data_IF_077266768128
#
_entry.id   IF_077266768128
#
_cell.length_a   1.000
_cell.length_b   1.000
_cell.length_c   1.000
_cell.angle_alpha   90.00
_cell.angle_beta   90.00
_cell.angle_gamma   90.00
#
_symmetry.space_group_name_H-M   'P 1'
#
loop_
_entity.id
_entity.type
_entity.pdbx_description
1 polymer ?
#
# COMPACT_ATOMS: atom_id res chain seq x y z
N UNK A 1 -6.55 -0.63 4.11
CA UNK A 1 -5.72 0.75 4.04
C UNK A 1 -7.18 1.87 4.09
N UNK A 2 -7.20 2.64 4.56
CA UNK A 2 -8.31 3.74 4.86
C UNK A 2 -7.57 5.19 4.34
N UNK A 3 -8.44 5.97 3.04
CA UNK A 3 -7.64 6.79 2.37
C UNK A 3 -7.81 7.82 3.54
N UNK A 4 -7.29 8.97 3.65
CA UNK A 4 -7.41 9.86 4.68
C UNK A 4 -6.76 11.57 4.15
N UNK A 5 -7.42 12.77 4.01
CA UNK A 5 -6.66 13.98 3.15
C UNK A 5 -6.17 14.53 4.10
N UNK A 6 -4.72 15.36 4.15
CA UNK A 6 -3.94 15.64 4.94
C UNK A 6 -5.19 16.69 5.78
N UNK A 7 -6.10 17.77 4.88
CA UNK A 7 -7.38 18.61 5.36
C UNK A 7 -8.25 17.80 5.80
N UNK A 8 -8.67 16.73 5.72
CA UNK A 8 -9.61 16.40 6.82
C UNK A 8 -8.91 15.55 7.97
N UNK A 9 -7.17 15.45 8.20
CA UNK A 9 -6.19 14.87 9.72
C UNK A 9 -6.47 16.43 10.26
N UNK A 10 -6.72 17.48 9.66
CA UNK A 10 -6.14 18.59 10.14
C UNK A 10 -7.06 19.83 10.82
N UNK A 11 -8.75 18.99 10.04
CA UNK A 11 -9.66 19.87 10.55
C UNK A 11 -9.99 19.70 12.17
N UNK A 12 -9.94 20.96 12.67
CA UNK A 12 -10.43 21.19 14.28
C UNK A 12 -11.80 20.51 14.51
N UNK A 13 -12.75 20.19 13.59
CA UNK A 13 -14.12 19.56 13.89
C UNK A 13 -13.83 17.75 13.71
N UNK A 14 -12.95 17.28 13.80
CA UNK A 14 -12.29 15.99 13.53
C UNK A 14 -11.52 15.82 15.23
N UNK A 15 -12.86 14.98 15.54
CA UNK A 15 -12.67 14.20 16.93
C UNK A 15 -11.93 13.04 17.27
N UNK A 16 -10.61 13.60 17.25
CA UNK A 16 -9.97 12.25 17.72
C UNK A 16 -10.62 11.35 18.57
N UNK A 17 -10.01 10.05 17.87
CA UNK A 17 -10.99 8.58 18.29
C UNK A 17 -12.09 7.80 17.82
N UNK A 18 -12.43 9.05 17.04
CA UNK A 18 -13.94 8.64 15.87
C UNK A 18 -13.24 7.28 15.47
N UNK A 19 -12.44 7.71 14.87
CA UNK A 19 -12.19 6.35 13.81
C UNK A 19 -12.35 5.43 14.74
N UNK A 20 -11.22 5.42 16.03
CA UNK A 20 -11.29 4.46 16.98
C UNK A 20 -12.65 3.69 17.51
N UNK A 21 -13.26 4.70 17.91
CA UNK A 21 -15.03 3.67 18.33
C UNK A 21 -15.33 2.90 17.30
N UNK A 22 -15.44 3.67 16.10
CA UNK A 22 -16.23 2.77 14.63
C UNK A 22 -15.62 1.60 14.60
N UNK A 23 -14.41 1.15 14.83
CA UNK A 23 -13.03 -0.04 14.82
C UNK A 23 -13.77 -1.01 15.97
N UNK A 24 -13.77 -0.34 16.96
CA UNK A 24 -14.42 -0.74 18.26
C UNK A 24 -15.73 -2.01 17.98
N UNK A 25 -16.46 -0.48 17.33
CA UNK A 25 -18.13 -1.54 17.12
C UNK A 25 -17.74 -2.35 16.59
N UNK A 26 -16.71 -2.66 15.08
CA UNK A 26 -17.20 -3.48 14.40
C UNK A 26 -15.78 -4.78 14.98
N UNK A 27 -15.14 -4.32 16.02
CA UNK A 27 -14.36 -5.83 16.37
C UNK A 27 -12.87 -5.53 15.85
N UNK A 28 -12.36 -4.41 14.71
CA UNK A 28 -11.66 -4.27 14.63
C UNK A 28 -10.34 -3.78 15.27
N UNK A 29 -9.74 -4.51 15.14
CA UNK A 29 -8.54 -3.52 15.93
C UNK A 29 -7.51 -2.85 15.18
N UNK A 30 -6.89 -1.37 15.50
CA UNK A 30 -6.49 -0.19 14.82
C UNK A 30 -5.11 -1.21 14.16
N UNK A 31 -4.34 -2.15 14.72
CA UNK A 31 -3.05 -3.03 14.27
C UNK A 31 -3.31 -3.44 12.92
N UNK A 32 -5.12 -3.97 12.56
CA UNK A 32 -5.07 -4.31 11.27
C UNK A 32 -5.74 -2.90 10.06
N UNK A 33 -5.55 -1.66 10.41
CA UNK A 33 -5.85 -0.74 10.18
C UNK A 33 -4.28 0.00 9.59
N UNK A 34 -4.65 0.67 8.38
CA UNK A 34 -3.49 1.64 7.87
C UNK A 34 -4.32 2.91 7.15
N UNK A 35 -3.49 3.95 7.99
CA UNK A 35 -3.91 5.51 7.22
C UNK A 35 -2.97 5.46 5.69
N UNK A 36 -4.07 5.62 4.85
CA UNK A 36 -3.22 6.24 3.82
C UNK A 36 -3.59 7.53 2.75
N UNK A 37 -1.99 7.93 3.20
CA UNK A 37 -2.25 9.56 2.86
C UNK A 37 -1.97 9.62 1.18
N UNK A 38 -2.72 10.54 0.52
CA UNK A 38 -2.33 10.75 -1.10
C UNK A 38 -1.53 12.17 -0.92
N UNK A 39 -0.55 12.14 -1.66
CA UNK A 39 0.44 13.63 -2.08
C UNK A 39 -0.06 14.74 -2.77
N UNK A 40 -1.49 14.54 -3.27
CA UNK A 40 -2.30 15.26 -4.14
C UNK A 40 -2.94 16.74 -2.88
N UNK A 41 -2.96 16.57 -2.11
CA UNK A 41 -3.00 17.59 -0.98
C UNK A 41 -1.60 18.72 -0.76
N UNK A 42 -1.19 20.00 -1.18
CA UNK A 42 -0.08 20.48 -0.86
C UNK A 42 -0.56 20.93 1.14
N UNK A 43 0.29 20.42 1.46
CA UNK A 43 -0.15 20.27 3.24
C UNK A 43 1.32 21.64 3.11
N UNK A 44 0.95 22.51 3.60
CA UNK A 44 2.01 23.92 4.26
C UNK A 44 2.61 23.74 5.61
N UNK A 45 1.66 22.72 6.08
CA UNK A 45 2.12 22.72 8.02
C UNK A 45 2.24 20.84 8.34
N UNK A 46 3.95 20.86 7.62
CA UNK A 46 4.22 19.50 8.18
C UNK A 46 4.14 19.16 9.59
N UNK A 47 4.58 20.49 10.45
CA UNK A 47 4.38 20.07 11.89
C UNK A 47 2.94 19.31 12.04
N UNK A 48 2.26 20.25 11.92
CA UNK A 48 0.74 19.57 11.90
C UNK A 48 0.44 18.19 11.66
N UNK A 49 1.19 18.42 10.58
CA UNK A 49 0.57 16.76 9.78
C UNK A 49 1.03 15.37 10.74
N UNK A 50 2.52 15.87 10.81
CA UNK A 50 3.21 15.08 11.65
C UNK A 50 2.91 14.64 12.96
N UNK A 51 2.28 15.32 13.94
CA UNK A 51 1.29 15.26 15.23
C UNK A 51 0.32 14.53 15.08
N UNK A 52 -0.69 14.86 14.02
CA UNK A 52 -1.63 14.15 13.71
C UNK A 52 -1.05 12.28 13.06
N UNK A 53 -0.26 12.48 12.97
CA UNK A 53 0.40 10.77 12.29
C UNK A 53 0.72 10.16 13.37
N UNK A 54 1.45 10.98 14.26
CA UNK A 54 1.84 10.47 15.95
C UNK A 54 0.64 10.00 16.36
N UNK A 55 -0.51 10.72 16.63
CA UNK A 55 -1.23 10.26 17.24
C UNK A 55 -1.75 9.15 17.27
N UNK A 56 -2.17 8.93 15.66
CA UNK A 56 -2.99 7.73 14.84
C UNK A 56 -1.83 6.81 15.23
N UNK A 57 -0.48 6.47 15.64
CA UNK A 57 0.51 6.23 15.72
C UNK A 57 0.71 5.40 16.94
N UNK A 58 -0.03 6.00 17.89
CA UNK A 58 0.07 6.43 19.27
C UNK A 58 -1.22 5.57 19.33
N UNK A 59 -2.29 5.48 18.61
CA UNK A 59 -3.40 4.22 18.87
C UNK A 59 -3.01 3.00 18.28
N UNK A 60 -2.40 2.67 17.31
CA UNK A 60 -1.66 1.49 16.96
C UNK A 60 -2.11 1.54 15.49
N UNK A 61 -2.10 2.40 14.57
CA UNK A 61 -2.60 2.37 13.20
C UNK A 61 -1.28 2.57 12.74
N UNK A 62 -1.02 1.64 11.80
CA UNK A 62 0.18 1.66 10.63
C UNK A 62 -0.21 3.13 9.75
N UNK A 63 0.74 3.94 8.81
CA UNK A 63 0.23 4.90 7.94
C UNK A 63 1.36 4.13 6.38
N UNK A 64 1.03 4.73 5.34
CA UNK A 64 1.16 4.73 3.99
C UNK A 64 1.04 5.67 3.36
N UNK A 65 2.31 6.10 2.76
CA UNK A 65 1.90 7.03 1.20
C UNK A 65 1.65 6.94 0.48
N UNK A 66 0.34 7.13 -0.37
CA UNK A 66 0.17 6.91 -1.55
C UNK A 66 0.47 7.60 -2.67
N UNK A 67 0.86 7.12 -4.00
CA UNK A 67 1.09 7.63 -5.46
C UNK A 67 2.14 8.53 -5.32
N UNK A 68 3.47 7.52 -5.10
CA UNK A 68 4.79 7.90 -4.95
C UNK A 68 5.01 8.29 -6.31
N UNK A 69 5.94 9.22 -6.41
CA UNK A 69 6.00 9.32 -7.84
C UNK A 69 5.92 10.51 -8.54
N UNK A 70 3.80 10.44 -8.31
CA UNK A 70 3.04 11.28 -8.80
C UNK A 70 2.98 12.63 -9.07
N UNK A 71 3.63 13.58 -7.67
CA UNK A 71 3.84 14.72 -7.45
C UNK A 71 5.79 15.09 -7.06
N UNK A 72 5.60 16.36 -6.37
CA UNK A 72 7.10 16.35 -6.57
C UNK A 72 7.30 16.59 -5.29
N UNK A 73 6.53 16.39 -3.96
CA UNK A 73 6.43 15.97 -2.50
C UNK A 73 7.23 14.85 -1.62
N UNK A 74 6.77 13.91 -2.60
CA UNK A 74 6.65 12.55 -2.00
C UNK A 74 8.03 12.14 -1.45
N UNK A 75 9.12 12.57 -1.86
CA UNK A 75 10.15 11.89 -0.85
C UNK A 75 10.89 13.05 0.48
N UNK A 76 10.18 13.88 0.33
CA UNK A 76 9.41 14.75 1.30
C UNK A 76 9.33 14.40 2.20
N UNK A 77 7.95 13.99 1.89
CA UNK A 77 6.53 13.46 2.95
C UNK A 77 7.12 12.36 3.32
N UNK A 78 8.14 11.24 3.06
CA UNK A 78 8.44 9.74 3.18
C UNK A 78 9.83 9.81 4.34
N UNK A 79 10.39 11.44 3.82
CA UNK A 79 11.66 12.07 4.97
C UNK A 79 11.01 12.05 6.41
N UNK A 80 10.00 13.24 6.06
CA UNK A 80 9.47 14.01 7.39
C UNK A 80 8.66 12.33 8.49
N UNK A 81 7.88 11.80 7.54
CA UNK A 81 6.63 11.06 7.80
C UNK A 81 6.99 10.05 8.51
N UNK A 82 7.98 9.22 7.63
CA UNK A 82 8.50 8.11 7.95
C UNK A 82 7.71 6.90 8.07
N UNK A 83 6.63 6.99 6.75
CA UNK A 83 5.25 5.88 6.70
C UNK A 83 6.15 4.44 7.33
N UNK A 84 5.07 3.37 7.67
CA UNK A 84 5.10 1.82 7.19
C UNK A 84 5.21 0.91 6.36
N UNK A 85 4.69 1.95 5.18
CA UNK A 85 4.53 1.22 3.84
C UNK A 85 4.39 2.69 2.58
N UNK A 86 4.92 2.28 1.76
CA UNK A 86 5.10 3.63 0.19
C UNK A 86 4.59 2.57 -0.81
N UNK A 87 3.49 3.62 -1.50
CA UNK A 87 2.95 2.63 -2.25
C UNK A 87 3.26 3.09 -3.86
N UNK A 88 3.91 2.68 -4.56
CA UNK A 88 4.28 2.99 -5.88
C UNK A 88 3.57 3.06 -6.77
N UNK A 89 3.53 4.45 -7.49
CA UNK A 89 1.94 4.47 -8.86
C UNK A 89 2.38 3.68 -9.64
N UNK A 90 0.82 3.34 -10.42
CA UNK A 90 1.05 2.58 -11.62
C UNK A 90 1.89 2.81 -12.79
N UNK A 91 1.87 4.23 -12.91
CA UNK A 91 2.90 4.56 -13.75
C UNK A 91 4.15 3.95 -13.98
N UNK A 92 4.78 3.51 -12.94
CA UNK A 92 6.36 3.31 -12.67
C UNK A 92 5.93 1.58 -12.89
N UNK A 93 4.83 1.07 -12.92
CA UNK A 93 4.53 -0.53 -12.78
C UNK A 93 4.15 -0.61 -14.33
N UNK A 94 3.65 -0.15 -14.77
CA UNK A 94 3.24 -0.05 -16.14
C UNK A 94 4.16 -0.74 -16.97
N UNK A 95 4.14 -1.73 -17.76
CA UNK A 95 5.19 -1.81 -18.95
C UNK A 95 6.93 -1.94 -18.39
N UNK A 96 6.86 -2.34 -17.10
CA UNK A 96 8.33 -2.38 -16.28
C UNK A 96 9.12 -3.40 -16.82
N UNK A 97 8.83 -4.48 -17.74
CA UNK A 97 9.39 -5.21 -17.72
C UNK A 97 10.14 -5.25 -19.17
N UNK A 98 9.87 -3.86 -19.39
CA UNK A 98 10.35 -3.01 -21.08
C UNK A 98 11.45 -1.90 -20.59
N UNK A 99 11.17 -1.35 -19.89
CA UNK A 99 11.95 -0.15 -19.29
C UNK A 99 12.45 -0.53 -18.08
N UNK A 100 14.04 -0.30 -18.36
CA UNK A 100 15.04 -0.15 -17.71
C UNK A 100 15.02 1.06 -16.45
N UNK A 101 14.68 2.17 -17.15
CA UNK A 101 14.61 3.44 -16.15
C UNK A 101 13.34 3.34 -15.29
N UNK A 102 12.77 2.60 -15.65
CA UNK A 102 11.43 1.95 -14.48
C UNK A 102 11.96 1.19 -13.76
N UNK A 103 12.81 0.03 -13.76
CA UNK A 103 13.34 -0.69 -13.34
C UNK A 103 13.97 0.28 -12.27
N UNK A 104 15.29 1.05 -13.03
CA UNK A 104 16.26 1.65 -11.95
C UNK A 104 15.08 2.40 -10.55
N UNK A 105 14.61 2.99 -11.49
CA UNK A 105 13.92 3.91 -10.17
C UNK A 105 12.94 3.44 -9.05
N UNK A 106 12.40 1.87 -9.35
CA UNK A 106 11.65 1.01 -8.22
C UNK A 106 13.01 0.57 -7.50
N UNK A 107 13.97 0.18 -7.73
CA UNK A 107 15.11 -0.24 -7.35
C UNK A 107 15.92 0.80 -6.55
N UNK A 108 15.83 2.26 -6.77
CA UNK A 108 16.63 3.14 -5.38
C UNK A 108 14.87 3.40 -4.66
N UNK A 109 14.03 3.10 -4.78
CA UNK A 109 12.57 3.22 -4.08
C UNK A 109 12.76 2.10 -2.95
N UNK A 110 13.23 0.71 -3.33
CA UNK A 110 13.62 0.08 -2.60
C UNK A 110 14.84 0.16 -1.61
N UNK A 111 16.16 0.59 -2.16
CA UNK A 111 16.73 0.94 -0.86
C UNK A 111 16.63 1.92 -0.24
N UNK A 112 16.00 2.82 -0.76
CA UNK A 112 15.48 4.33 0.64
C UNK A 112 14.50 3.43 1.79
N UNK A 113 13.61 2.48 0.83
CA UNK A 113 12.37 1.82 2.19
C UNK A 113 13.10 0.47 3.02
N UNK A 114 14.16 0.07 2.45
CA UNK A 114 14.80 -0.88 3.23
C UNK A 114 15.81 0.11 4.26
N UNK A 115 16.56 1.32 4.37
CA UNK A 115 17.21 1.91 5.25
C UNK A 115 16.33 2.54 6.02
N UNK A 116 14.67 2.80 5.69
CA UNK A 116 13.89 3.40 6.50
C UNK A 116 12.69 2.67 7.53
N UNK A 117 13.23 1.53 6.94
CA UNK A 117 11.86 0.45 7.26
C UNK A 117 10.66 0.44 6.89
N UNK A 118 10.41 0.70 5.94
CA UNK A 118 9.12 0.88 5.16
C UNK A 118 9.20 -0.27 4.33
N UNK A 119 8.06 -0.88 3.90
CA UNK A 119 7.24 -1.61 2.96
C UNK A 119 6.85 -1.34 1.58
N UNK A 120 7.35 -1.56 0.35
CA UNK A 120 6.96 -1.44 -0.70
C UNK A 120 5.59 -1.81 -1.12
N UNK A 121 4.92 -1.14 -1.76
CA UNK A 121 3.66 -2.06 -2.14
C UNK A 121 3.98 -1.63 -3.59
N UNK A 122 3.81 -2.32 -4.75
CA UNK A 122 3.87 -2.00 -6.28
C UNK A 122 2.17 -2.25 -6.80
N UNK A 123 2.08 -0.97 -6.95
CA UNK A 123 -0.22 -1.21 -7.42
C UNK A 123 0.11 -1.27 -9.29
N UNK A 124 -1.09 -1.67 -9.42
CA UNK A 124 -1.64 -1.56 -10.98
C UNK A 124 -1.07 -2.34 -11.99
N UNK A 125 -0.65 -3.61 -11.53
CA UNK A 125 -0.09 -4.58 -11.90
C UNK A 125 -1.21 -5.39 -12.54
N UNK A 126 -1.12 -5.74 -13.97
CA UNK A 126 -1.80 -6.25 -15.01
C UNK A 126 -1.21 -7.26 -15.74
N UNK A 127 0.09 -7.40 -15.97
CA UNK A 127 0.67 -8.69 -16.81
C UNK A 127 1.68 -9.17 -15.93
N UNK A 128 1.53 -10.43 -16.23
CA UNK A 128 2.72 -11.37 -15.87
C UNK A 128 4.27 -11.05 -15.45
N UNK A 129 4.83 -10.40 -16.78
CA UNK A 129 6.13 -10.29 -16.82
C UNK A 129 6.22 -9.13 -15.91
N UNK A 130 5.38 -8.14 -15.66
CA UNK A 130 5.56 -6.93 -14.74
C UNK A 130 5.42 -7.61 -13.31
N UNK A 131 5.03 -8.52 -13.01
CA UNK A 131 4.57 -9.39 -11.67
C UNK A 131 5.84 -9.99 -11.47
N UNK A 132 6.59 -10.55 -12.47
CA UNK A 132 7.75 -11.30 -12.42
C UNK A 132 9.30 -10.66 -12.03
N UNK A 133 9.34 -9.74 -12.45
CA UNK A 133 10.16 -8.16 -12.42
C UNK A 133 9.87 -7.88 -11.07
N UNK A 134 8.65 -7.54 -11.12
CA UNK A 134 8.72 -6.72 -9.35
C UNK A 134 9.09 -8.18 -8.51
N UNK A 135 8.85 -9.30 -8.21
CA UNK A 135 8.92 -10.38 -7.73
C UNK A 135 10.42 -10.74 -7.92
N UNK A 136 11.33 -10.44 -8.57
CA UNK A 136 12.72 -10.71 -8.67
C UNK A 136 13.47 -9.67 -8.15
N UNK A 137 12.60 -8.06 -8.57
CA UNK A 137 13.69 -7.47 -7.75
C UNK A 137 13.15 -7.11 -5.97
N UNK A 138 12.18 -8.02 -5.60
CA UNK A 138 11.82 -8.52 -4.20
C UNK A 138 10.93 -7.12 -3.74
N UNK A 139 9.92 -7.00 -4.12
CA UNK A 139 9.30 -5.52 -3.82
C UNK A 139 8.17 -6.63 -2.42
N UNK A 140 8.25 -6.00 -2.02
CA UNK A 140 7.50 -6.71 -0.46
C UNK A 140 6.09 -6.76 -0.65
N UNK A 141 5.30 -5.92 -1.19
CA UNK A 141 3.78 -6.05 -1.43
C UNK A 141 3.49 -5.95 -2.76
N UNK A 142 2.05 -6.52 -3.35
CA UNK A 142 2.42 -6.69 -4.96
C UNK A 142 0.08 -6.00 -5.31
N UNK A 143 0.27 -5.63 -5.92
CA UNK A 143 -1.46 -4.96 -5.79
C UNK A 143 -2.08 -4.56 -7.53
N UNK A 144 -2.85 -5.23 -7.74
CA UNK A 144 -3.31 -5.24 -9.55
C UNK A 144 -4.15 -5.97 -9.69
N UNK A 145 -4.73 -5.63 -11.04
CA UNK A 145 -5.86 -6.68 -11.28
C UNK A 145 -5.89 -8.01 -12.20
N UNK A 146 -4.19 -8.18 -12.27
CA UNK A 146 -3.74 -9.36 -12.56
C UNK A 146 -3.50 -10.24 -11.54
N UNK A 147 -3.56 -10.09 -10.24
CA UNK A 147 -3.98 -10.60 -9.18
C UNK A 147 -5.36 -10.81 -8.42
N UNK A 148 -6.35 -9.78 -8.54
CA UNK A 148 -7.66 -9.64 -8.40
C UNK A 148 -8.02 -8.39 -8.42
N UNK A 149 -9.47 -7.96 -9.12
CA UNK A 149 -10.36 -7.28 -9.30
C UNK A 149 -10.97 -6.72 -8.16
N UNK A 150 -11.21 -5.45 -7.67
CA UNK A 150 -12.37 -5.25 -6.36
C UNK A 150 -13.60 -6.36 -6.62
N UNK A 151 -13.95 -6.92 -5.09
CA UNK A 151 -15.08 -7.37 -5.23
C UNK A 151 -15.58 -7.41 -4.24
N UNK A 152 -17.26 -7.53 -3.96
CA UNK A 152 -17.63 -7.12 -2.58
C UNK A 152 -17.39 -8.28 -1.68
N UNK A 153 -16.73 -8.91 -1.77
CA UNK A 153 -16.63 -10.02 -0.70
C UNK A 153 -14.97 -10.47 -0.91
N UNK A 154 -14.14 -10.47 0.30
CA UNK A 154 -12.96 -11.00 -0.09
C UNK A 154 -13.13 -12.62 -0.38
N UNK A 155 -11.78 -12.96 -1.23
CA UNK A 155 -11.72 -14.22 -2.00
C UNK A 155 -11.44 -14.86 -0.74
N UNK A 156 -12.03 -16.14 -0.39
CA UNK A 156 -12.13 -17.10 0.38
C UNK A 156 -10.51 -17.69 0.42
N UNK A 157 -9.59 -17.88 -1.01
CA UNK A 157 -8.63 -18.66 -0.92
C UNK A 157 -7.77 -17.87 -1.98
N UNK A 158 -6.90 -17.36 -1.60
CA UNK A 158 -5.83 -16.10 -2.53
C UNK A 158 -5.06 -17.13 -3.32
N UNK A 159 -5.09 -18.91 -2.84
CA UNK A 159 -3.80 -19.59 -3.76
C UNK A 159 -4.82 -20.13 -4.85
N UNK A 160 -5.94 -20.59 -4.55
CA UNK A 160 -6.45 -20.75 -5.78
C UNK A 160 -6.64 -19.24 -7.00
N UNK A 161 -6.28 -17.84 -6.50
CA UNK A 161 -6.01 -17.11 -7.31
C UNK A 161 -5.28 -16.63 -8.50
N UNK A 162 -4.11 -17.57 -7.72
CA UNK A 162 -2.22 -17.56 -8.34
C UNK A 162 -1.98 -18.72 -8.90
N UNK A 163 -3.33 -19.45 -8.75
CA UNK A 163 -2.78 -21.26 -9.65
C UNK A 163 -3.11 -20.83 -11.07
N UNK A 164 -3.17 -19.43 -11.83
CA UNK A 164 -3.16 -19.42 -13.19
C UNK A 164 -2.17 -18.56 -13.46
N UNK A 165 -1.32 -18.15 -12.79
CA UNK A 165 -0.21 -17.61 -12.79
C UNK A 165 0.51 -18.32 -13.03
N UNK A 166 1.30 -18.88 -14.16
CA UNK A 166 2.18 -20.29 -14.95
C UNK A 166 3.42 -19.57 -13.97
N UNK A 167 4.14 -20.69 -13.09
CA UNK A 167 5.37 -20.63 -12.74
C UNK A 167 6.59 -19.90 -13.56
N UNK A 168 7.11 -19.00 -13.26
CA UNK A 168 8.53 -18.46 -13.90
C UNK A 168 9.16 -19.71 -14.15
N UNK A 169 9.85 -19.77 -15.33
CA UNK A 169 10.48 -20.71 -16.05
C UNK A 169 11.53 -21.41 -15.18
N UNK A 170 11.75 -22.63 -15.44
CA UNK A 170 12.48 -23.14 -14.68
C UNK A 170 14.10 -22.94 -14.42
N UNK A 171 14.36 -22.13 -13.36
CA UNK A 171 15.89 -21.98 -12.93
C UNK A 171 16.02 -21.87 -11.37
N UNK A 172 14.64 -21.78 -11.03
CA UNK A 172 14.95 -21.17 -9.29
C UNK A 172 14.11 -22.97 -8.56
N UNK A 173 15.14 -23.35 -7.83
CA UNK A 173 15.26 -24.58 -7.00
C UNK A 173 13.47 -25.07 -6.53
N UNK A 174 13.06 -26.69 -6.55
CA UNK A 174 12.03 -26.42 -6.48
C UNK A 174 11.26 -26.95 -5.28
N UNK A 175 12.04 -26.05 -3.77
CA UNK A 175 11.25 -25.78 -3.11
C UNK A 175 10.09 -24.33 -2.82
N UNK A 176 8.90 -24.73 -3.18
CA UNK A 176 8.03 -24.05 -3.01
C UNK A 176 7.34 -23.95 -1.74
N UNK A 177 8.64 -24.39 -0.63
CA UNK A 177 8.31 -23.27 0.69
C UNK A 177 8.34 -22.14 0.85
N UNK A 178 9.62 -21.89 -0.31
CA UNK A 178 9.89 -20.24 -0.34
C UNK A 178 8.95 -19.01 -0.48
N UNK A 179 8.02 -19.19 -1.56
CA UNK A 179 6.92 -18.73 -1.72
C UNK A 179 5.47 -17.97 -0.83
N UNK A 180 5.78 -18.92 -0.21
CA UNK A 180 5.09 -18.75 1.22
C UNK A 180 4.67 -17.34 1.93
N UNK A 181 6.30 -16.87 2.12
CA UNK A 181 6.11 -15.73 2.73
C UNK A 181 5.05 -14.59 1.74
N UNK A 182 5.72 -14.88 0.76
CA UNK A 182 5.14 -13.44 -0.46
C UNK A 182 3.83 -13.50 -0.50
N UNK A 183 3.62 -14.79 -0.59
CA UNK A 183 2.15 -15.17 -0.50
C UNK A 183 1.06 -14.58 0.60
N UNK A 184 1.38 -14.59 1.72
CA UNK A 184 0.65 -14.47 2.87
C UNK A 184 0.71 -12.81 3.54
N UNK A 185 1.80 -12.33 2.42
CA UNK A 185 1.89 -10.55 2.47
C UNK A 185 0.71 -10.40 1.37
N UNK A 186 0.66 -10.77 0.34
CA UNK A 186 -0.27 -10.42 -0.73
C UNK A 186 -1.97 -10.49 -0.04
N UNK A 187 -2.10 -11.61 0.88
CA UNK A 187 -3.67 -11.72 1.45
C UNK A 187 -3.63 -10.77 1.98
N UNK A 188 -2.88 -10.06 2.87
CA UNK A 188 -3.12 -8.91 3.81
C UNK A 188 -3.77 -7.13 2.96
N UNK A 189 -3.39 -7.27 2.11
CA UNK A 189 -3.66 -5.93 1.30
C UNK A 189 -4.96 -6.21 0.86
N UNK A 190 -5.29 -7.13 0.16
CA UNK A 190 -6.63 -7.77 -0.26
C UNK A 190 -7.79 -7.56 0.62
N UNK A 191 -8.09 -7.77 1.58
CA UNK A 191 -9.08 -7.17 2.40
C UNK A 191 -9.72 -5.76 2.30
N UNK A 192 -8.71 -4.88 2.36
CA UNK A 192 -9.26 -3.39 2.57
C UNK A 192 -9.97 -2.88 1.63
N UNK A 193 -9.23 -2.52 0.06
CA UNK A 193 -9.82 -1.93 -0.76
C UNK A 193 -11.46 -2.67 -1.61
N UNK A 194 -11.46 -3.29 -1.22
CA UNK A 194 -12.70 -4.12 -1.73
C UNK A 194 -13.61 -3.30 -1.21
N UNK A 195 -13.76 -3.80 0.35
CA UNK A 195 -14.51 -3.33 1.64
C UNK A 195 -14.75 -1.77 1.17
N UNK A 196 -13.58 -0.58 1.01
CA UNK A 196 -13.88 0.80 0.70
C UNK A 196 -14.33 1.23 -0.64
N UNK A 197 -14.60 0.38 -2.01
CA UNK A 197 -14.75 1.15 -2.89
C UNK A 197 -15.79 1.10 -3.37
N UNK A 198 -17.31 0.39 -2.43
CA UNK A 198 -18.88 0.18 -2.69
C UNK A 198 -19.04 0.68 -2.08
N UNK A 199 -18.86 1.62 -1.10
CA UNK A 199 -19.30 2.67 -0.31
C UNK A 199 -18.40 3.76 -0.56
N UNK A 200 -18.14 4.48 -1.15
CA UNK A 200 -17.93 6.54 -0.23
C UNK A 200 -18.25 6.55 0.91
N UNK A 201 -18.22 5.55 1.88
CA UNK A 201 -18.30 6.43 3.18
C UNK A 201 -17.91 7.62 3.13
N UNK A 202 -18.28 8.54 2.68
CA UNK A 202 -18.30 10.47 2.75
C UNK A 202 -18.93 10.08 4.27
N UNK A 203 -17.54 10.26 5.08
CA UNK A 203 -18.00 10.78 6.88
C UNK A 203 -18.03 12.40 6.44
N UNK A 204 -18.91 12.30 5.60
CA UNK A 204 -19.69 14.02 5.91
C UNK A 204 -19.66 13.76 7.85
N UNK A 205 -18.34 14.80 8.14
CA UNK A 205 -18.52 15.46 9.29
C UNK A 205 -19.68 16.71 9.23
#
# INVERSE_FOLDING_TARGET
>A
FINVSPESLLDPSHQPGRTLQLLQNFGIPPSQVVIELTEQSPTEDFTLLDNALHHYRAMGFSIALDDLGAGYSSLRLWSELRPDYVKIDRHFIDGIHLDAVKREFVGSILQIAKASRAQVIAEGIELEEELAVLADMGVDLLQGYLLCRPQDTPPSDARAMLSHIAPAQPGISEDASDLTPLLLNLMAIRCCKAACWSKKVELNV
#
